data_IF_537747093460
#
_entry.id   IF_537747093460
#
_cell.length_a   1.000
_cell.length_b   1.000
_cell.length_c   1.000
_cell.angle_alpha   90.00
_cell.angle_beta   90.00
_cell.angle_gamma   90.00
#
_symmetry.space_group_name_H-M   'P 1'
#
loop_
_entity.id
_entity.type
_entity.pdbx_description
1 polymer ?
#
# COMPACT_ATOMS: atom_id res chain seq x y z
N UNK A 1 -0.10 5.90 63.46
CA UNK A 1 0.01 7.12 62.68
C UNK A 1 0.50 6.54 61.24
N UNK A 2 -0.71 5.94 60.82
CA UNK A 2 -1.23 6.59 59.75
C UNK A 2 -0.95 6.42 58.11
N UNK A 3 -1.77 5.06 57.91
CA UNK A 3 -1.85 4.74 56.04
C UNK A 3 -2.80 5.68 55.47
N UNK A 4 -2.63 6.08 54.34
CA UNK A 4 -3.16 6.75 53.63
C UNK A 4 -3.24 5.93 52.19
N UNK A 5 -4.50 5.61 51.80
CA UNK A 5 -4.89 4.47 50.86
C UNK A 5 -5.12 6.21 49.65
N UNK A 6 -5.15 5.81 48.21
CA UNK A 6 -6.17 5.27 47.08
C UNK A 6 -7.02 6.46 47.31
N UNK A 7 -6.73 7.65 46.16
CA UNK A 7 -8.19 8.04 45.60
C UNK A 7 -8.74 7.27 44.39
N UNK A 8 -10.39 7.10 43.78
CA UNK A 8 -10.48 6.68 42.41
C UNK A 8 -11.60 8.01 42.17
N UNK A 9 -11.51 8.48 41.35
CA UNK A 9 -12.61 8.62 40.33
C UNK A 9 -13.68 8.00 40.08
N UNK A 10 -15.47 8.65 40.09
CA UNK A 10 -16.40 8.25 39.35
C UNK A 10 -16.36 8.40 38.04
N UNK A 11 -16.98 7.19 36.97
CA UNK A 11 -17.38 7.95 35.85
C UNK A 11 -17.69 6.59 34.95
N UNK A 12 -18.25 4.80 35.53
CA UNK A 12 -18.31 4.69 34.65
C UNK A 12 -19.73 3.42 35.57
N UNK A 13 -20.79 4.34 35.49
CA UNK A 13 -22.48 3.46 36.22
C UNK A 13 -23.04 4.43 35.35
N UNK A 14 -23.54 4.83 34.26
CA UNK A 14 -24.72 5.60 33.53
C UNK A 14 -24.90 5.25 32.17
N UNK A 15 -24.47 3.81 31.71
CA UNK A 15 -24.53 3.24 30.82
C UNK A 15 -25.18 2.14 30.65
N UNK A 16 -25.66 1.34 31.64
CA UNK A 16 -26.24 0.32 31.63
C UNK A 16 -27.67 0.08 32.05
N UNK A 17 -28.24 1.28 32.22
CA UNK A 17 -29.55 1.46 32.98
C UNK A 17 -30.49 2.32 31.32
N UNK A 18 -30.28 1.93 29.92
CA UNK A 18 -31.39 2.60 29.38
C UNK A 18 -31.83 1.90 28.25
N UNK A 19 -30.98 0.41 28.49
CA UNK A 19 -31.69 -0.61 27.40
C UNK A 19 -32.75 -1.44 27.95
N UNK A 20 -33.31 -1.72 29.35
CA UNK A 20 -34.34 -2.50 29.71
C UNK A 20 -35.75 -1.51 30.11
N UNK A 21 -35.77 -0.29 29.87
CA UNK A 21 -37.02 0.93 29.69
C UNK A 21 -37.91 0.39 28.36
N UNK A 22 -37.16 0.15 27.52
CA UNK A 22 -38.10 -0.10 25.94
C UNK A 22 -38.76 -1.11 25.80
N UNK A 23 -38.62 -2.42 26.51
CA UNK A 23 -39.22 -3.23 26.34
C UNK A 23 -40.73 -3.57 27.28
N UNK A 24 -40.72 -2.77 28.64
CA UNK A 24 -42.73 -2.99 29.09
C UNK A 24 -43.14 -1.73 29.23
N UNK A 25 -43.40 -0.98 28.11
CA UNK A 25 -44.66 -0.08 27.91
C UNK A 25 -45.47 -0.86 26.78
N UNK A 26 -45.29 -1.87 26.21
CA UNK A 26 -46.40 -2.20 24.97
C UNK A 26 -47.50 -3.20 25.28
N UNK A 27 -47.86 -3.15 26.77
CA UNK A 27 -49.01 -4.15 27.43
C UNK A 27 -49.31 -3.47 28.75
N UNK A 28 -50.57 -2.33 28.15
CA UNK A 28 -51.54 -2.19 29.24
C UNK A 28 -52.68 -1.58 28.28
N UNK A 29 -53.68 -1.73 28.70
CA UNK A 29 -54.89 -1.91 27.91
C UNK A 29 -55.92 -0.36 28.20
N UNK A 30 -56.63 -0.36 26.67
CA UNK A 30 -57.57 1.36 26.77
C UNK A 30 -58.30 1.70 27.50
N UNK A 31 -58.26 1.32 28.94
CA UNK A 31 -59.31 2.19 29.89
C UNK A 31 -58.82 3.04 30.86
N UNK A 32 -57.73 3.20 31.25
CA UNK A 32 -56.96 4.38 31.49
C UNK A 32 -57.50 5.76 31.27
N UNK A 33 -57.87 6.49 29.89
CA UNK A 33 -57.56 7.76 29.93
C UNK A 33 -59.03 7.97 29.55
N UNK A 34 -60.23 7.78 30.63
CA UNK A 34 -60.97 8.20 30.81
C UNK A 34 -61.29 8.47 32.36
N UNK A 35 -60.86 9.25 33.04
CA UNK A 35 -60.63 10.09 34.34
C UNK A 35 -60.30 11.10 34.99
N UNK A 36 -59.45 12.22 34.17
CA UNK A 36 -59.02 13.04 34.58
C UNK A 36 -59.19 14.12 33.96
N UNK A 37 -60.66 14.54 34.06
CA UNK A 37 -61.75 15.68 33.25
C UNK A 37 -62.60 15.52 34.18
N UNK A 38 -61.98 15.73 35.58
CA UNK A 38 -63.63 16.56 36.68
C UNK A 38 -63.07 16.69 38.41
N UNK A 39 -62.29 17.69 38.53
CA UNK A 39 -62.32 17.81 39.82
C UNK A 39 -60.95 18.79 40.46
N UNK A 40 -61.45 20.10 39.74
CA UNK A 40 -60.64 21.20 40.25
C UNK A 40 -61.87 22.63 40.62
N UNK A 41 -62.06 22.10 42.25
CA UNK A 41 -62.87 23.11 43.10
C UNK A 41 -62.49 23.47 44.61
N UNK A 42 -61.94 24.43 44.46
CA UNK A 42 -61.75 25.25 45.70
C UNK A 42 -61.41 24.26 47.05
N UNK A 43 -60.08 25.03 47.45
CA UNK A 43 -59.84 25.71 48.77
C UNK A 43 -58.44 27.09 49.16
N UNK A 44 -58.98 27.77 49.47
CA UNK A 44 -58.24 29.43 49.57
C UNK A 44 -57.38 29.40 51.00
N UNK A 45 -56.01 28.95 50.74
CA UNK A 45 -55.06 29.48 51.52
C UNK A 45 -53.40 29.63 50.95
N UNK A 46 -53.41 29.50 49.69
CA UNK A 46 -51.61 29.97 49.35
C UNK A 46 -51.21 31.46 48.37
N UNK A 47 -52.11 31.98 48.56
CA UNK A 47 -52.39 33.81 47.79
C UNK A 47 -51.15 34.75 48.74
N UNK A 48 -50.14 34.10 49.69
CA UNK A 48 -48.97 35.23 50.44
C UNK A 48 -47.87 34.82 50.78
N UNK A 49 -47.60 33.40 49.98
CA UNK A 49 -46.00 33.33 49.21
C UNK A 49 -45.56 33.49 48.16
N UNK A 50 -46.78 33.66 47.41
CA UNK A 50 -46.31 34.23 45.84
C UNK A 50 -45.63 35.77 45.44
N UNK A 51 -45.76 36.41 46.72
CA UNK A 51 -45.54 37.90 46.16
C UNK A 51 -44.05 38.08 46.49
N UNK A 52 -42.80 37.21 46.97
CA UNK A 52 -41.63 37.90 46.79
C UNK A 52 -40.88 37.02 45.90
N UNK A 53 -41.51 36.03 44.82
CA UNK A 53 -40.58 35.73 43.87
C UNK A 53 -41.61 36.08 42.75
N UNK A 54 -41.60 37.36 42.52
CA UNK A 54 -41.81 38.34 40.71
C UNK A 54 -40.96 39.31 40.89
N UNK A 55 -39.76 39.24 41.29
CA UNK A 55 -39.22 40.58 40.99
C UNK A 55 -37.86 40.67 40.71
N UNK A 56 -37.25 39.16 40.76
CA UNK A 56 -35.90 38.49 40.33
C UNK A 56 -36.06 37.72 39.07
N UNK A 57 -37.36 37.20 38.66
CA UNK A 57 -37.27 36.40 37.35
C UNK A 57 -37.45 37.94 36.24
N UNK A 58 -37.77 38.83 36.46
CA UNK A 58 -38.05 40.11 35.23
C UNK A 58 -36.78 40.81 34.75
N UNK A 59 -35.69 40.59 35.71
CA UNK A 59 -33.82 41.20 35.28
C UNK A 59 -33.54 39.92 34.71
N UNK A 60 -33.47 38.69 34.87
CA UNK A 60 -33.45 37.56 34.09
C UNK A 60 -33.19 37.96 32.22
N UNK A 61 -34.81 38.29 31.84
CA UNK A 61 -35.18 37.64 30.58
C UNK A 61 -34.81 39.27 29.87
N UNK A 62 -34.09 40.62 30.30
CA UNK A 62 -33.85 41.16 29.06
C UNK A 62 -32.25 40.80 28.95
N UNK A 63 -31.48 39.97 29.34
CA UNK A 63 -30.37 40.15 28.89
C UNK A 63 -30.64 38.83 27.67
N UNK A 64 -31.78 38.20 27.02
CA UNK A 64 -31.73 37.07 26.51
C UNK A 64 -32.11 37.73 25.22
N UNK A 65 -32.37 38.90 24.71
CA UNK A 65 -32.66 40.01 23.58
C UNK A 65 -31.43 40.53 22.32
N UNK A 66 -30.50 40.53 23.15
CA UNK A 66 -29.03 40.81 22.34
C UNK A 66 -27.97 39.55 21.99
N UNK A 67 -28.78 38.15 21.98
CA UNK A 67 -28.13 37.12 21.03
C UNK A 67 -28.28 37.52 19.59
N UNK A 68 -27.53 38.14 18.63
CA UNK A 68 -27.20 38.46 17.81
C UNK A 68 -27.06 36.89 17.34
N UNK A 69 -27.29 36.13 15.89
CA UNK A 69 -26.60 34.90 15.33
C UNK A 69 -24.98 35.14 15.54
N UNK A 70 -25.01 34.46 17.04
CA UNK A 70 -23.35 34.03 16.70
C UNK A 70 -23.35 33.42 15.44
N UNK A 71 -22.34 34.46 14.72
CA UNK A 71 -21.99 34.16 13.20
C UNK A 71 -20.90 33.16 13.42
N UNK A 72 -21.32 31.84 13.31
CA UNK A 72 -19.94 31.00 12.79
C UNK A 72 -18.77 31.47 12.97
N UNK A 73 -17.70 31.32 13.54
CA UNK A 73 -16.14 31.85 13.40
C UNK A 73 -15.93 31.13 11.95
N UNK A 74 -16.22 31.56 10.53
CA UNK A 74 -16.00 30.87 9.42
C UNK A 74 -14.35 29.93 10.19
N UNK A 75 -14.50 28.86 10.13
CA UNK A 75 -12.67 28.29 9.45
C UNK A 75 -12.02 28.89 8.28
N UNK A 76 -10.74 29.55 8.16
CA UNK A 76 -10.28 29.78 7.10
C UNK A 76 -9.46 28.87 6.30
N UNK A 77 -9.46 27.53 6.96
CA UNK A 77 -9.14 26.58 6.50
C UNK A 77 -10.01 25.45 6.64
N UNK A 78 -9.92 24.42 5.56
CA UNK A 78 -10.07 23.03 6.11
C UNK A 78 -9.46 22.15 5.23
N UNK A 79 -9.30 20.84 6.56
CA UNK A 79 -8.22 19.98 5.78
C UNK A 79 -9.40 18.58 5.20
N UNK A 80 -8.47 18.16 4.38
CA UNK A 80 -9.45 17.26 3.60
C UNK A 80 -8.39 15.76 3.87
N UNK A 81 -8.39 15.22 5.00
CA UNK A 81 -7.39 13.97 5.08
C UNK A 81 -8.48 12.57 4.75
N UNK A 82 -7.64 11.45 4.07
CA UNK A 82 -8.49 10.47 4.12
C UNK A 82 -8.53 9.46 4.99
N UNK A 83 -9.94 9.35 5.82
CA UNK A 83 -10.20 9.23 7.05
C UNK A 83 -9.81 7.57 7.57
N UNK A 84 -9.31 6.62 6.53
CA UNK A 84 -9.17 5.09 6.47
C UNK A 84 -8.18 4.80 5.37
N UNK A 85 -6.90 4.48 5.44
CA UNK A 85 -6.39 4.33 4.89
C UNK A 85 -5.42 2.63 5.16
N UNK A 86 -5.86 1.50 3.65
CA UNK A 86 -5.52 0.54 3.81
C UNK A 86 -4.29 0.12 3.08
N UNK A 87 -3.25 -0.21 3.90
CA UNK A 87 -1.43 -0.58 3.69
C UNK A 87 -1.73 -1.71 3.93
N UNK A 88 -0.62 -2.10 2.42
CA UNK A 88 0.02 -2.92 2.35
C UNK A 88 1.46 -3.70 3.13
N UNK A 89 1.82 -4.77 4.07
CA UNK A 89 3.14 -5.20 4.26
C UNK A 89 4.19 -4.81 3.52
N UNK A 90 5.39 -4.10 3.79
CA UNK A 90 6.38 -4.25 3.25
C UNK A 90 6.31 -2.92 1.85
N UNK A 91 4.96 -2.09 1.81
CA UNK A 91 4.60 -1.25 0.69
C UNK A 91 4.92 0.15 0.93
N UNK A 92 5.20 1.11 0.28
CA UNK A 92 4.84 2.46 0.83
C UNK A 92 3.66 2.91 0.51
N UNK A 93 3.00 3.51 2.27
CA UNK A 93 2.02 3.82 1.92
C UNK A 93 2.03 5.74 2.08
N UNK A 94 0.33 5.80 1.69
CA UNK A 94 0.39 7.76 2.06
C UNK A 94 -1.07 8.03 2.58
N UNK A 95 -1.16 8.77 3.88
CA UNK A 95 -2.33 8.99 4.21
C UNK A 95 -2.12 10.49 3.41
N UNK A 96 -3.21 10.56 2.68
CA UNK A 96 -3.28 11.50 2.12
C UNK A 96 -4.17 12.91 2.77
N UNK A 97 -3.40 13.94 2.79
CA UNK A 97 -4.33 14.88 3.30
C UNK A 97 -3.85 16.21 2.26
N UNK A 98 -4.95 16.93 2.00
CA UNK A 98 -4.88 18.10 1.25
C UNK A 98 -5.47 19.68 2.01
N UNK A 99 -4.78 20.80 2.12
CA UNK A 99 -5.07 22.05 2.64
C UNK A 99 -6.29 22.61 1.70
N UNK A 100 -7.77 23.07 2.11
CA UNK A 100 -8.47 23.80 0.98
C UNK A 100 -7.86 25.43 1.86
N UNK A 101 -8.27 26.03 1.83
CA UNK A 101 -7.95 28.19 2.12
C UNK A 101 -9.10 28.70 1.24
N UNK A 102 -9.62 29.27 2.60
CA UNK A 102 -10.91 30.42 1.83
C UNK A 102 -10.23 31.79 1.43
N UNK A 103 -11.08 31.87 0.04
CA UNK A 103 -10.76 33.31 -0.74
C UNK A 103 -10.08 34.55 0.09
N UNK A 104 -11.32 34.69 1.61
CA UNK A 104 -10.24 35.35 2.77
C UNK A 104 -8.90 35.67 2.88
N UNK A 105 -8.33 34.90 3.13
CA UNK A 105 -6.99 34.36 3.49
C UNK A 105 -6.01 35.00 2.84
N UNK A 106 -5.24 36.29 2.96
CA UNK A 106 -4.26 36.46 1.72
C UNK A 106 -2.95 36.26 2.39
N UNK A 107 -2.15 35.56 1.05
CA UNK A 107 -1.15 34.73 0.97
C UNK A 107 -0.99 33.57 1.90
N UNK A 108 -1.54 32.87 1.92
CA UNK A 108 -1.78 31.59 2.77
C UNK A 108 -0.16 31.14 2.62
N UNK A 109 0.44 31.21 3.98
CA UNK A 109 1.91 30.63 4.90
C UNK A 109 1.56 29.58 5.71
N UNK A 110 2.19 27.96 5.26
CA UNK A 110 1.85 27.09 5.96
C UNK A 110 3.28 27.76 7.20
N UNK A 111 2.87 28.23 8.48
CA UNK A 111 3.73 28.57 9.49
C UNK A 111 4.49 27.09 10.55
N UNK A 112 3.51 25.94 10.73
CA UNK A 112 3.68 24.73 11.52
C UNK A 112 3.21 23.75 10.71
N UNK A 113 3.39 22.59 11.10
CA UNK A 113 2.55 21.10 10.74
C UNK A 113 3.18 20.16 11.38
N UNK A 114 2.30 19.70 12.15
CA UNK A 114 3.05 18.01 12.56
C UNK A 114 2.13 17.20 12.03
N UNK A 115 2.63 15.32 11.97
CA UNK A 115 1.73 14.36 12.09
C UNK A 115 2.70 13.63 13.59
N UNK A 116 1.12 13.92 14.17
CA UNK A 116 1.36 12.51 15.34
C UNK A 116 1.11 11.56 14.88
N UNK A 117 1.13 10.59 15.99
CA UNK A 117 0.76 9.03 15.80
C UNK A 117 0.08 8.80 17.58
N UNK A 118 -1.26 8.59 17.24
CA UNK A 118 -1.50 8.06 18.69
C UNK A 118 -0.51 7.22 19.79
N UNK A 119 0.07 7.41 20.81
CA UNK A 119 0.83 6.46 21.89
C UNK A 119 2.43 7.43 21.51
N UNK A 120 2.50 7.81 20.50
CA UNK A 120 3.78 8.27 20.29
C UNK A 120 3.83 9.81 20.84
N UNK A 121 4.88 9.85 21.27
CA UNK A 121 5.18 11.54 22.73
C UNK A 121 5.56 12.57 21.61
N UNK A 122 6.64 12.15 20.88
CA UNK A 122 7.49 12.58 19.78
C UNK A 122 6.44 12.88 18.33
N UNK A 123 6.68 14.26 17.90
CA UNK A 123 6.31 14.27 15.74
C UNK A 123 6.95 13.60 15.12
N UNK A 124 6.15 12.57 14.27
CA UNK A 124 6.67 11.60 12.74
C UNK A 124 7.41 12.60 11.92
N UNK A 125 6.81 13.56 11.78
CA UNK A 125 7.35 14.84 11.03
C UNK A 125 6.74 16.23 11.58
N UNK A 126 7.58 16.90 11.66
CA UNK A 126 7.20 18.30 12.35
C UNK A 126 7.50 19.39 10.64
N UNK A 127 7.03 20.31 10.98
CA UNK A 127 7.60 21.43 9.98
C UNK A 127 7.04 23.12 10.50
N UNK A 128 8.53 23.78 11.31
CA UNK A 128 8.00 24.99 11.68
C UNK A 128 9.24 26.07 10.86
N UNK A 129 8.64 27.02 10.53
CA UNK A 129 9.52 28.04 9.90
C UNK A 129 10.53 27.71 8.83
N UNK A 130 10.57 27.25 8.61
CA UNK A 130 11.51 26.62 7.33
C UNK A 130 12.27 25.18 7.82
N UNK A 131 12.35 25.09 8.99
CA UNK A 131 12.88 23.99 9.63
C UNK A 131 11.97 22.42 9.47
N UNK A 132 12.36 21.36 8.78
CA UNK A 132 11.70 20.36 8.87
C UNK A 132 12.60 19.00 9.29
N UNK A 133 11.83 18.58 10.09
CA UNK A 133 11.91 17.00 11.22
C UNK A 133 11.10 16.05 10.34
N UNK A 134 12.07 14.99 10.63
CA UNK A 134 11.27 13.60 10.17
C UNK A 134 11.85 12.70 11.01
N UNK A 135 11.31 11.54 11.52
CA UNK A 135 11.39 10.27 11.68
C UNK A 135 11.89 9.85 10.52
N UNK A 136 13.22 8.70 10.91
CA UNK A 136 13.30 7.81 9.86
C UNK A 136 12.23 7.32 9.24
N UNK A 137 11.83 7.06 7.94
CA UNK A 137 10.70 6.28 7.13
C UNK A 137 9.76 7.32 6.72
N UNK A 138 9.29 8.72 7.40
CA UNK A 138 8.31 9.54 7.45
C UNK A 138 9.16 10.48 6.44
N UNK A 139 8.14 11.48 5.60
CA UNK A 139 8.51 12.22 4.90
C UNK A 139 7.07 12.76 4.29
N UNK A 140 6.87 13.86 3.55
CA UNK A 140 5.93 14.31 2.74
C UNK A 140 5.37 13.82 1.36
N UNK A 141 4.47 13.13 1.37
CA UNK A 141 4.78 12.07 -0.17
C UNK A 141 4.54 13.39 -1.49
N UNK A 142 4.06 14.55 -1.22
CA UNK A 142 4.65 15.30 -2.72
C UNK A 142 5.99 16.13 -2.40
N UNK A 143 7.20 16.60 -3.47
CA UNK A 143 8.24 17.00 -3.11
C UNK A 143 7.68 18.98 -3.03
N UNK A 144 6.61 19.20 -3.46
CA UNK A 144 6.08 20.62 -3.57
C UNK A 144 4.84 20.71 -3.04
N UNK A 145 5.43 19.91 -1.53
CA UNK A 145 3.32 19.94 -0.47
C UNK A 145 3.03 21.34 0.12
N UNK A 146 4.07 22.00 0.18
CA UNK A 146 3.68 23.45 0.84
C UNK A 146 3.25 24.48 -0.19
N UNK A 147 3.44 24.49 -1.66
CA UNK A 147 2.87 25.05 -2.67
C UNK A 147 1.79 24.72 -3.02
N UNK A 148 1.46 23.23 -3.08
CA UNK A 148 0.39 22.65 -3.80
C UNK A 148 -0.64 22.40 -2.71
N UNK A 149 -0.13 22.68 -1.30
CA UNK A 149 -1.03 22.28 -0.34
C UNK A 149 -1.62 21.05 0.74
N UNK A 150 -0.58 20.05 0.16
CA UNK A 150 -0.90 18.87 -0.40
C UNK A 150 0.70 17.90 0.44
N UNK A 151 -0.37 18.06 2.21
CA UNK A 151 0.79 17.98 3.39
C UNK A 151 0.26 16.34 3.65
N UNK A 152 0.46 15.58 2.51
CA UNK A 152 -0.04 14.35 2.99
C UNK A 152 1.27 13.64 3.40
N UNK A 153 1.51 12.40 4.16
CA UNK A 153 2.41 11.98 4.96
C UNK A 153 2.79 10.23 4.27
N UNK A 154 3.95 9.98 3.71
CA UNK A 154 4.47 9.15 3.39
C UNK A 154 5.02 8.49 3.93
N UNK A 155 4.76 7.04 4.43
CA UNK A 155 5.45 6.27 5.16
C UNK A 155 6.02 4.91 4.55
N UNK A 156 7.62 4.73 4.49
CA UNK A 156 8.64 3.85 3.44
C UNK A 156 8.08 2.59 4.39
N UNK A 157 8.11 1.31 3.49
CA UNK A 157 7.99 0.10 4.12
C UNK A 157 7.61 -0.05 5.27
N UNK A 158 5.92 -0.05 5.03
CA UNK A 158 4.67 0.01 6.04
C UNK A 158 4.93 -1.52 6.93
N UNK A 159 5.01 -1.44 8.33
CA UNK A 159 4.77 -2.29 8.86
C UNK A 159 3.83 -2.57 9.73
N UNK A 160 3.79 -3.52 10.06
CA UNK A 160 2.47 -3.70 11.61
C UNK A 160 2.65 -2.49 12.92
N UNK A 161 3.49 -1.97 13.15
CA UNK A 161 4.03 -0.81 13.93
C UNK A 161 3.00 0.44 14.05
N UNK A 162 3.09 0.77 12.22
CA UNK A 162 2.82 1.73 11.96
C UNK A 162 1.09 1.68 11.77
N UNK A 163 0.34 0.77 12.35
CA UNK A 163 -1.00 0.68 12.52
C UNK A 163 -1.47 1.35 13.57
N UNK A 164 -2.93 2.48 12.90
CA UNK A 164 -2.99 3.29 14.17
C UNK A 164 -3.66 4.19 13.70
N UNK A 165 -4.04 5.29 14.58
CA UNK A 165 -4.78 6.73 14.35
C UNK A 165 -3.24 7.42 14.11
N UNK A 166 -3.37 8.56 13.61
CA UNK A 166 -2.65 9.95 12.57
C UNK A 166 -3.34 10.91 12.76
N UNK A 167 -2.62 12.33 13.15
CA UNK A 167 -2.98 13.49 13.56
C UNK A 167 -2.83 14.50 12.63
N UNK A 168 -2.77 14.85 11.85
CA UNK A 168 -2.27 16.27 10.80
C UNK A 168 -2.87 17.49 11.42
N UNK A 169 -1.47 18.16 11.87
CA UNK A 169 -2.29 19.52 12.55
C UNK A 169 -1.27 20.84 11.45
N UNK A 170 -2.11 21.32 11.77
CA UNK A 170 -1.56 22.50 10.91
C UNK A 170 -1.53 24.05 11.11
N UNK A 171 -0.85 24.68 11.04
CA UNK A 171 -1.16 26.48 11.41
C UNK A 171 -0.57 27.18 9.83
N UNK A 172 -1.67 28.09 9.29
CA UNK A 172 -1.76 28.71 8.30
C UNK A 172 -1.91 30.04 8.40
N UNK A 173 -0.90 30.94 8.17
CA UNK A 173 -0.36 31.86 8.58
C UNK A 173 -0.83 32.49 10.43
N UNK A 174 -1.95 32.28 10.74
CA UNK A 174 -2.59 32.44 12.14
C UNK A 174 -3.56 31.35 12.87
N UNK A 175 -4.14 30.25 11.36
CA UNK A 175 -5.58 30.11 11.43
C UNK A 175 -4.80 28.51 11.86
N UNK A 176 -5.78 27.78 12.85
CA UNK A 176 -5.14 26.33 13.07
C UNK A 176 -5.79 25.38 12.28
N UNK A 177 -5.72 24.04 11.92
CA UNK A 177 -6.76 23.19 11.61
C UNK A 177 -5.61 21.86 12.02
N UNK A 178 -6.76 20.68 12.22
CA UNK A 178 -6.37 19.56 12.52
C UNK A 178 -7.47 18.40 11.73
N UNK A 179 -6.99 17.44 11.14
CA UNK A 179 -7.87 16.27 10.80
C UNK A 179 -7.25 14.76 10.73
N UNK A 180 -7.99 13.69 11.24
CA UNK A 180 -7.11 12.45 11.87
C UNK A 180 -7.53 11.22 10.28
N UNK A 181 -6.58 10.49 10.33
CA UNK A 181 -6.61 9.74 9.30
C UNK A 181 -6.05 8.13 10.11
N UNK A 182 -6.72 6.93 9.97
CA UNK A 182 -6.35 5.53 10.89
C UNK A 182 -5.69 4.51 9.49
N UNK A 183 -4.52 4.06 10.08
CA UNK A 183 -3.98 3.27 8.93
C UNK A 183 -4.38 2.05 9.63
N UNK A 184 -4.54 1.22 8.54
CA UNK A 184 -5.01 -0.17 8.73
C UNK A 184 -4.29 -0.97 7.46
N UNK A 185 -3.03 -2.19 8.09
CA UNK A 185 -2.61 -2.81 7.71
C UNK A 185 -2.93 -4.19 7.27
N UNK A 186 -2.62 -4.76 5.94
CA UNK A 186 -2.67 -5.75 5.55
C UNK A 186 -1.41 -6.66 4.67
N UNK A 187 -1.28 -7.94 5.22
CA UNK A 187 -0.15 -8.77 4.73
C UNK A 187 -0.92 -10.12 4.28
N UNK A 188 -0.60 -10.14 2.83
CA UNK A 188 -1.41 -11.18 2.17
C UNK A 188 -0.29 -12.50 2.38
N UNK A 189 -0.80 -13.00 2.58
CA UNK A 189 -0.10 -14.93 2.52
C UNK A 189 0.71 -15.09 1.65
N UNK A 190 1.88 -15.56 2.08
CA UNK A 190 2.77 -16.45 0.86
C UNK A 190 1.81 -17.61 -0.12
N UNK A 191 2.52 -18.39 -1.11
CA UNK A 191 2.25 -19.01 -1.72
C UNK A 191 1.86 -20.24 -0.77
N UNK A 192 0.40 -21.06 -0.67
CA UNK A 192 0.29 -22.10 0.15
C UNK A 192 1.38 -23.75 -0.35
N UNK A 193 1.61 -24.04 0.63
CA UNK A 193 2.55 -25.62 0.57
C UNK A 193 1.93 -26.96 0.85
N UNK A 194 1.82 -27.75 0.49
CA UNK A 194 1.10 -28.78 0.82
C UNK A 194 2.19 -29.92 1.31
N UNK A 195 2.31 -30.36 2.32
CA UNK A 195 2.94 -31.63 2.42
C UNK A 195 2.36 -32.99 2.76
N UNK A 196 2.42 -34.35 2.87
CA UNK A 196 1.95 -35.67 2.75
C UNK A 196 2.88 -36.42 4.13
N UNK A 197 1.44 -37.36 5.03
CA UNK A 197 2.62 -37.85 5.86
C UNK A 197 1.41 -38.91 5.55
N UNK A 198 2.00 -40.47 5.30
CA UNK A 198 3.24 -40.37 4.94
C UNK A 198 3.56 -40.07 3.17
N UNK A 199 4.63 -39.97 2.98
CA UNK A 199 5.06 -39.30 1.76
C UNK A 199 4.21 -39.94 0.71
N UNK A 200 4.24 -41.59 0.44
CA UNK A 200 3.08 -41.58 -0.28
C UNK A 200 1.97 -42.47 0.13
N UNK A 201 1.04 -41.56 -0.21
CA UNK A 201 -0.32 -41.58 0.32
C UNK A 201 -1.40 -42.73 -0.87
N UNK A 202 -1.72 -43.86 -0.96
CA UNK A 202 -3.10 -45.08 -1.13
C UNK A 202 -3.94 -44.90 -0.59
N UNK A 203 -5.06 -45.33 -2.02
CA UNK A 203 -6.45 -45.13 -1.77
C UNK A 203 -6.50 -46.37 -0.50
N UNK A 204 -5.40 -47.09 -0.04
CA UNK A 204 -6.20 -48.32 1.15
C UNK A 204 -5.09 -48.14 2.11
N UNK A 205 -4.05 -47.19 2.24
CA UNK A 205 -3.34 -46.87 3.93
C UNK A 205 -4.19 -45.35 4.31
N UNK A 206 -4.27 -44.63 3.77
CA UNK A 206 -5.01 -43.38 4.18
C UNK A 206 -3.75 -42.78 4.38
N UNK A 207 -4.12 -41.51 5.13
CA UNK A 207 -2.81 -40.69 5.37
C UNK A 207 -3.31 -38.88 5.82
N UNK A 208 -2.01 -38.26 5.95
CA UNK A 208 -2.64 -36.83 6.36
C UNK A 208 -1.87 -35.75 5.23
N UNK A 209 -2.70 -34.90 5.07
CA UNK A 209 -2.46 -33.66 4.38
C UNK A 209 -2.05 -32.48 5.13
N UNK A 210 -0.84 -31.91 5.16
CA UNK A 210 -0.75 -30.63 6.03
C UNK A 210 -0.37 -28.92 4.96
N UNK A 211 -1.37 -28.19 5.17
CA UNK A 211 -0.80 -27.61 4.01
C UNK A 211 -0.22 -26.06 4.87
N UNK A 212 0.43 -25.07 4.71
CA UNK A 212 0.97 -24.46 5.31
C UNK A 212 0.86 -22.89 4.57
N UNK A 213 0.41 -21.71 5.27
CA UNK A 213 0.85 -20.39 4.56
C UNK A 213 1.24 -19.46 5.22
N UNK A 214 2.50 -18.70 5.25
CA UNK A 214 2.99 -17.75 6.03
C UNK A 214 2.88 -16.89 5.71
N UNK A 215 2.99 -15.27 6.41
CA UNK A 215 3.32 -13.99 6.28
C UNK A 215 2.28 -12.97 6.19
N UNK A 216 1.15 -13.75 6.53
CA UNK A 216 -0.54 -12.97 6.66
C UNK A 216 -1.00 -12.13 7.56
N UNK A 217 -1.73 -11.21 7.72
CA UNK A 217 -2.21 -10.29 8.55
C UNK A 217 -3.46 -9.87 8.56
N UNK A 218 -4.49 -9.69 8.73
CA UNK A 218 -4.63 -10.21 10.51
C UNK A 218 -5.23 -11.59 9.93
N UNK A 219 -5.52 -12.41 10.83
CA UNK A 219 -5.47 -14.21 11.31
C UNK A 219 -6.39 -14.42 10.12
N UNK A 220 -5.85 -15.31 9.10
CA UNK A 220 -6.69 -15.65 8.47
C UNK A 220 -7.21 -17.11 8.22
N UNK A 221 -7.77 -17.89 7.31
CA UNK A 221 -8.62 -18.93 7.02
C UNK A 221 -7.44 -20.15 6.33
N UNK A 222 -7.44 -21.37 6.24
CA UNK A 222 -7.53 -22.18 5.02
C UNK A 222 -8.49 -22.82 5.48
N UNK A 223 -8.95 -23.40 3.81
CA UNK A 223 -10.06 -24.26 3.93
C UNK A 223 -9.46 -25.42 2.85
N UNK A 224 -10.52 -26.70 2.88
CA UNK A 224 -9.90 -28.11 1.93
C UNK A 224 -11.16 -28.20 1.12
N UNK A 225 -10.96 -28.55 -0.10
CA UNK A 225 -11.84 -28.61 -1.27
C UNK A 225 -11.70 -30.28 -1.92
N UNK A 226 -12.13 -30.72 -2.01
CA UNK A 226 -12.31 -32.11 -2.62
C UNK A 226 -11.83 -32.38 -4.57
N UNK A 227 -11.79 -33.07 -5.91
CA UNK A 227 -11.85 -32.96 -6.50
C UNK A 227 -13.38 -32.41 -7.10
N UNK A 228 -14.24 -32.82 -6.77
CA UNK A 228 -15.58 -32.18 -6.96
C UNK A 228 -16.24 -30.79 -6.29
N UNK A 229 -14.95 -30.07 -5.86
CA UNK A 229 -15.13 -28.62 -5.08
C UNK A 229 -15.58 -29.04 -3.82
N UNK A 230 -16.07 -29.83 -3.25
CA UNK A 230 -17.24 -30.49 -1.85
C UNK A 230 -15.94 -30.25 -1.04
N UNK A 231 -16.14 -29.16 0.18
CA UNK A 231 -15.42 -28.94 1.54
C UNK A 231 -15.70 -29.77 1.99
N UNK A 232 -13.83 -30.01 2.78
CA UNK A 232 -13.45 -31.15 3.53
C UNK A 232 -12.73 -30.32 5.00
N UNK A 233 -13.25 -29.04 4.82
CA UNK A 233 -12.59 -28.25 6.20
C UNK A 233 -13.01 -29.10 7.39
N UNK A 234 -13.86 -29.71 7.91
CA UNK A 234 -14.94 -30.54 9.03
C UNK A 234 -13.74 -31.47 9.20
N UNK A 235 -12.98 -31.87 8.30
CA UNK A 235 -12.13 -33.13 8.88
C UNK A 235 -11.07 -32.75 8.97
N UNK A 236 -10.34 -31.11 9.08
CA UNK A 236 -9.08 -31.05 9.37
C UNK A 236 -8.93 -30.12 10.46
N UNK A 237 -7.93 -29.64 10.87
CA UNK A 237 -7.43 -29.09 12.54
C UNK A 237 -6.57 -27.97 11.35
N UNK A 238 -6.90 -26.78 12.35
CA UNK A 238 -6.57 -25.64 11.90
C UNK A 238 -5.67 -24.91 13.16
N UNK A 239 -4.61 -24.07 12.83
CA UNK A 239 -3.82 -23.45 13.68
C UNK A 239 -3.35 -22.61 13.00
N UNK A 240 -3.26 -21.10 13.98
CA UNK A 240 -2.23 -19.81 13.29
C UNK A 240 -1.84 -19.44 14.55
N UNK A 241 -0.50 -19.96 13.75
CA UNK A 241 0.94 -19.25 14.94
C UNK A 241 1.53 -17.95 14.66
N UNK A 242 1.49 -17.53 15.85
CA UNK A 242 1.78 -16.21 15.57
C UNK A 242 3.74 -16.17 14.82
N UNK A 243 3.92 -14.99 14.26
CA UNK A 243 5.26 -15.14 13.72
C UNK A 243 6.24 -13.51 14.33
N UNK A 244 7.31 -13.56 13.94
CA UNK A 244 7.70 -12.18 14.32
C UNK A 244 7.09 -11.22 13.51
N UNK A 245 7.13 -9.56 14.31
CA UNK A 245 6.89 -8.68 13.30
C UNK A 245 5.11 -8.49 13.71
N UNK A 246 4.39 -9.46 14.33
CA UNK A 246 2.98 -9.86 14.60
C UNK A 246 1.99 -10.37 13.29
N UNK A 247 2.83 -10.81 12.44
CA UNK A 247 2.48 -11.53 11.16
C UNK A 247 2.26 -13.05 11.93
N UNK A 248 1.06 -13.75 10.85
CA UNK A 248 0.55 -15.26 11.93
C UNK A 248 1.08 -16.24 9.73
N UNK A 249 1.54 -17.37 10.55
CA UNK A 249 1.22 -18.62 9.86
C UNK A 249 0.58 -19.54 10.17
N UNK A 250 -0.39 -19.96 8.93
CA UNK A 250 -1.12 -20.72 9.06
C UNK A 250 -1.23 -22.07 8.89
N UNK A 251 -1.74 -23.34 9.38
CA UNK A 251 -1.23 -24.58 9.15
C UNK A 251 -3.00 -25.80 9.06
N UNK A 252 -2.89 -26.35 8.32
CA UNK A 252 -4.01 -27.42 8.27
C UNK A 252 -3.96 -28.47 8.25
N UNK A 253 -4.61 -29.57 8.79
CA UNK A 253 -3.68 -30.75 9.30
C UNK A 253 -5.52 -31.25 8.72
N UNK A 254 -5.38 -32.09 7.27
CA UNK A 254 -6.13 -33.13 6.67
C UNK A 254 -6.30 -34.09 7.12
N UNK A 255 -6.87 -35.50 7.52
CA UNK A 255 -7.33 -36.62 7.91
C UNK A 255 -7.91 -37.26 6.60
N UNK A 256 -6.83 -38.15 5.61
CA UNK A 256 -8.20 -39.02 4.59
C UNK A 256 -8.08 -40.34 5.26
N UNK A 257 -9.69 -40.22 5.01
CA UNK A 257 -9.80 -41.89 5.98
C UNK A 257 -9.87 -42.83 4.35
N UNK A 258 -9.56 -44.08 4.56
CA UNK A 258 -9.30 -45.17 3.47
C UNK A 258 -10.21 -45.20 3.15
N UNK A 259 -10.44 -45.65 1.39
CA UNK A 259 -11.62 -45.98 0.75
C UNK A 259 -12.35 -44.45 0.60
N UNK A 260 -11.85 -43.12 1.22
CA UNK A 260 -12.64 -42.27 0.96
C UNK A 260 -11.88 -41.44 0.44
N UNK A 261 -10.72 -41.61 -0.35
CA UNK A 261 -9.80 -40.73 -0.72
C UNK A 261 -9.95 -40.72 -2.18
N UNK A 262 -10.17 -38.80 -2.17
CA UNK A 262 -10.57 -38.24 -3.67
C UNK A 262 -9.13 -38.39 -4.58
N UNK A 263 -9.19 -37.92 -5.49
CA UNK A 263 -8.06 -38.62 -6.48
C UNK A 263 -7.43 -36.49 -6.19
N UNK A 264 -7.94 -35.68 -6.02
CA UNK A 264 -7.41 -34.50 -5.81
C UNK A 264 -7.39 -33.86 -4.45
N UNK A 265 -7.26 -32.52 -3.91
CA UNK A 265 -7.55 -31.72 -3.22
C UNK A 265 -6.62 -30.45 -3.57
N UNK A 266 -7.34 -29.42 -2.87
CA UNK A 266 -7.73 -27.99 -2.78
C UNK A 266 -6.84 -27.85 -1.54
N UNK A 267 -6.05 -27.00 -1.13
CA UNK A 267 -5.59 -26.55 -0.46
C UNK A 267 -5.92 -25.06 -0.33
N UNK A 268 -7.08 -24.48 0.14
CA UNK A 268 -7.15 -22.50 -0.32
C UNK A 268 -7.04 -21.31 1.12
N UNK A 269 -6.55 -20.47 1.25
CA UNK A 269 -6.27 -19.91 1.53
C UNK A 269 -6.66 -18.68 1.91
N UNK A 270 -7.61 -17.93 2.46
CA UNK A 270 -8.10 -16.76 2.62
C UNK A 270 -7.46 -15.97 3.91
N UNK A 271 -7.42 -14.93 3.06
CA UNK A 271 -6.88 -13.82 4.35
C UNK A 271 -8.63 -13.16 5.33
N UNK A 272 -8.39 -12.68 6.55
CA UNK A 272 -9.23 -12.08 7.35
C UNK A 272 -10.71 -11.60 6.46
N UNK A 273 -10.27 -10.71 5.61
CA UNK A 273 -11.60 -9.89 5.33
C UNK A 273 -11.84 -11.44 3.86
N UNK A 274 -11.61 -12.65 3.90
CA UNK A 274 -12.55 -13.53 3.18
C UNK A 274 -12.22 -13.16 1.67
N UNK A 275 -11.20 -12.78 1.07
CA UNK A 275 -10.22 -12.63 0.24
C UNK A 275 -9.36 -13.98 -0.03
N UNK A 276 -9.56 -14.26 -1.30
CA UNK A 276 -8.54 -15.35 -1.30
C UNK A 276 -6.91 -14.65 -1.76
N UNK A 277 -6.27 -15.32 -0.86
CA UNK A 277 -4.54 -14.85 -0.56
C UNK A 277 -3.87 -15.89 -1.90
N UNK A 278 -4.41 -17.54 -1.47
CA UNK A 278 -3.36 -18.36 -2.95
C UNK A 278 -4.18 -19.93 -2.43
N UNK A 279 -3.79 -20.42 -3.78
CA UNK A 279 -4.31 -22.49 -3.38
C UNK A 279 -3.13 -23.32 -3.80
N UNK A 280 -3.45 -24.30 -3.71
CA UNK A 280 -2.57 -25.27 -3.78
C UNK A 280 -2.94 -26.66 -4.17
N UNK A 281 -3.22 -27.55 -4.95
CA UNK A 281 -3.51 -28.73 -5.65
C UNK A 281 -2.49 -29.31 -5.05
N UNK A 282 -2.99 -30.39 -4.08
CA UNK A 282 -2.41 -31.68 -4.71
C UNK A 282 -3.00 -33.20 -5.20
N UNK A 283 -2.08 -33.51 -6.14
CA UNK A 283 -2.87 -34.78 -6.87
C UNK A 283 -2.66 -36.01 -6.44
N UNK A 284 -3.25 -37.24 -6.84
CA UNK A 284 -2.80 -38.44 -6.36
C UNK A 284 -2.53 -39.03 -7.44
N UNK A 285 -3.24 -38.99 -8.69
CA UNK A 285 -3.33 -39.62 -10.25
C UNK A 285 -2.17 -40.59 -10.26
N UNK A 286 -2.62 -41.88 -10.09
CA UNK A 286 -1.38 -42.67 -10.17
C UNK A 286 -0.65 -43.25 -11.58
N UNK A 287 0.12 -42.30 -11.94
CA UNK A 287 0.82 -43.76 -12.83
C UNK A 287 2.18 -44.66 -12.73
N UNK A 288 1.55 -46.01 -12.47
CA UNK A 288 2.33 -47.27 -12.28
C UNK A 288 3.28 -46.77 -10.86
N UNK A 289 3.51 -45.42 -10.08
CA UNK A 289 4.20 -45.59 -8.90
C UNK A 289 3.73 -43.82 -8.35
N UNK A 290 3.17 -44.36 -7.28
CA UNK A 290 2.33 -43.11 -6.32
C UNK A 290 3.33 -42.23 -5.76
N UNK A 291 4.09 -40.96 -6.68
CA UNK A 291 4.80 -39.97 -6.05
C UNK A 291 3.62 -38.78 -6.10
N UNK A 292 3.39 -38.15 -4.73
CA UNK A 292 2.91 -37.22 -4.17
C UNK A 292 3.38 -35.91 -5.35
N UNK A 293 2.74 -35.11 -6.43
CA UNK A 293 3.13 -34.20 -6.77
C UNK A 293 2.05 -32.67 -6.85
N UNK A 294 2.55 -32.44 -5.47
CA UNK A 294 1.24 -31.02 -4.91
C UNK A 294 2.17 -29.85 -5.46
N UNK A 295 1.38 -29.19 -6.19
CA UNK A 295 2.22 -27.93 -7.13
C UNK A 295 0.72 -26.60 -7.13
N UNK A 296 1.19 -25.53 -7.46
CA UNK A 296 0.34 -24.21 -8.09
C UNK A 296 -0.97 -24.83 -8.88
N UNK A 297 -1.76 -24.11 -8.83
CA UNK A 297 -3.15 -24.32 -10.10
C UNK A 297 -2.60 -23.68 -11.42
N UNK A 298 -3.06 -24.85 -12.22
CA UNK A 298 -2.82 -24.08 -13.73
C UNK A 298 -2.58 -22.87 -14.42
N UNK A 299 -3.40 -21.96 -13.44
CA UNK A 299 -3.88 -20.21 -13.57
C UNK A 299 -2.37 -19.90 -13.85
N UNK A 300 -1.81 -20.02 -11.65
CA UNK A 300 -0.27 -19.14 -11.82
C UNK A 300 1.19 -19.63 -12.48
N UNK A 301 0.51 -21.11 -13.22
CA UNK A 301 1.76 -20.97 -14.01
C UNK A 301 1.74 -19.96 -15.00
N UNK A 302 0.83 -19.50 -15.66
CA UNK A 302 0.76 -18.54 -16.79
C UNK A 302 1.54 -17.00 -16.01
N UNK A 303 1.44 -17.14 -14.78
CA UNK A 303 2.18 -15.20 -14.39
C UNK A 303 3.34 -15.95 -14.11
N UNK A 304 3.57 -17.11 -13.20
CA UNK A 304 4.92 -17.52 -12.61
C UNK A 304 6.14 -17.58 -14.10
N UNK A 305 5.65 -18.30 -14.87
CA UNK A 305 6.37 -18.77 -16.23
C UNK A 305 6.68 -16.90 -16.93
N UNK A 306 5.17 -16.11 -16.55
CA UNK A 306 6.03 -15.07 -17.69
C UNK A 306 7.08 -14.28 -16.20
N UNK A 307 7.45 -14.32 -15.49
CA UNK A 307 8.72 -13.30 -14.70
C UNK A 307 9.85 -14.14 -14.28
N UNK A 308 10.43 -15.08 -15.70
CA UNK A 308 11.36 -15.43 -15.69
C UNK A 308 12.21 -15.28 -16.91
N UNK A 309 11.70 -14.21 -17.60
CA UNK A 309 12.38 -14.32 -18.93
C UNK A 309 13.07 -12.55 -18.85
N UNK A 310 14.54 -12.39 -19.00
CA UNK A 310 15.04 -10.72 -18.76
C UNK A 310 14.66 -10.15 -19.81
N UNK A 311 13.87 -8.92 -19.79
CA UNK A 311 13.37 -8.31 -20.87
C UNK A 311 14.45 -7.43 -21.48
N UNK A 312 15.38 -7.73 -21.04
CA UNK A 312 17.09 -7.79 -21.74
C UNK A 312 17.11 -8.43 -23.05
N UNK A 313 16.44 -9.35 -23.65
CA UNK A 313 16.92 -10.00 -25.13
C UNK A 313 16.49 -9.37 -25.71
N UNK A 314 15.00 -8.37 -25.62
CA UNK A 314 14.55 -7.25 -26.88
C UNK A 314 14.97 -5.73 -27.02
N UNK A 315 15.48 -5.45 -26.36
CA UNK A 315 16.51 -4.64 -26.59
C UNK A 315 17.72 -4.61 -26.69
N UNK A 316 18.24 -5.69 -26.69
CA UNK A 316 20.19 -6.19 -27.12
C UNK A 316 19.50 -6.77 -28.81
N UNK A 317 18.70 -7.24 -29.15
CA UNK A 317 18.82 -7.89 -30.36
C UNK A 317 19.01 -6.37 -31.42
N UNK A 318 17.90 -5.06 -31.43
CA UNK A 318 17.96 -4.21 -32.28
C UNK A 318 19.79 -3.67 -32.00
N UNK A 319 19.74 -3.62 -30.88
CA UNK A 319 21.22 -2.70 -30.83
C UNK A 319 22.81 -3.18 -30.94
N UNK A 320 22.47 -4.53 -31.04
CA UNK A 320 23.85 -5.35 -31.62
C UNK A 320 23.92 -5.51 -33.11
N UNK A 321 23.09 -5.37 -33.53
CA UNK A 321 22.22 -5.29 -34.99
C UNK A 321 22.83 -3.98 -35.69
N UNK A 322 22.34 -2.78 -35.25
CA UNK A 322 22.43 -1.34 -35.48
C UNK A 322 24.74 -0.92 -35.19
N UNK A 323 24.83 -1.65 -34.10
CA UNK A 323 25.79 -1.41 -33.68
C UNK A 323 27.36 -2.69 -34.66
N UNK A 324 26.15 -3.51 -35.28
CA UNK A 324 27.08 -4.45 -36.58
C UNK A 324 27.40 -3.55 -37.97
N UNK A 325 26.24 -2.93 -38.06
CA UNK A 325 26.00 -1.75 -38.72
C UNK A 325 26.87 -1.26 -39.17
N UNK A 326 26.73 -0.29 -38.19
CA UNK A 326 27.90 0.83 -37.91
C UNK A 326 29.32 0.59 -37.86
N UNK A 327 29.74 -0.70 -37.42
CA UNK A 327 31.24 -1.03 -37.96
C UNK A 327 31.77 -1.43 -39.27
N UNK A 328 30.45 -2.31 -39.68
CA UNK A 328 30.44 -2.68 -41.54
C UNK A 328 30.73 -1.22 -42.23
N UNK A 329 29.30 -0.58 -41.77
CA UNK A 329 30.21 0.74 -42.47
C UNK A 329 31.34 1.60 -42.45
N UNK A 330 32.24 2.01 -41.48
CA UNK A 330 33.11 1.98 -40.95
C UNK A 330 34.26 1.81 -41.65
N UNK A 331 34.38 -0.19 -41.39
CA UNK A 331 35.38 -1.03 -42.31
C UNK A 331 35.49 -0.62 -43.81
N UNK A 332 33.91 -0.50 -44.18
CA UNK A 332 34.13 -0.08 -45.75
C UNK A 332 34.54 1.41 -46.53
N UNK A 333 33.83 2.60 -45.54
CA UNK A 333 35.27 3.84 -45.91
C UNK A 333 36.38 4.12 -45.49
N UNK A 334 36.65 2.94 -44.51
CA UNK A 334 38.05 2.63 -44.38
C UNK A 334 38.85 2.17 -45.71
N UNK A 335 38.57 1.20 -46.13
CA UNK A 335 38.40 0.01 -47.30
C UNK A 335 38.78 0.98 -48.78
N UNK A 336 37.10 1.75 -48.90
CA UNK A 336 37.14 2.43 -49.74
C UNK A 336 37.93 4.14 -49.48
N UNK A 337 38.55 4.36 -48.61
CA UNK A 337 39.54 5.48 -48.57
C UNK A 337 41.08 4.93 -48.33
N UNK A 338 40.91 3.80 -48.26
CA UNK A 338 42.68 3.16 -48.59
C UNK A 338 43.11 2.53 -49.58
N UNK A 339 41.46 2.26 -50.64
CA UNK A 339 41.57 2.25 -52.51
C UNK A 339 41.31 3.43 -53.07
N UNK A 340 40.86 4.20 -52.23
CA UNK A 340 41.34 6.30 -53.14
C UNK A 340 42.44 6.41 -53.03
N UNK A 341 43.01 6.26 -51.83
CA UNK A 341 44.64 6.57 -51.27
C UNK A 341 45.73 5.70 -52.24
N UNK A 342 45.10 4.12 -52.54
CA UNK A 342 45.83 3.74 -53.00
C UNK A 342 46.11 3.93 -54.97
N UNK A 343 44.82 4.35 -55.22
CA UNK A 343 44.29 5.18 -56.70
C UNK A 343 45.23 6.17 -57.10
N UNK A 344 45.12 6.90 -55.84
CA UNK A 344 45.85 8.72 -55.39
C UNK A 344 47.57 8.19 -56.28
N UNK A 345 48.36 7.12 -54.57
CA UNK A 345 49.96 6.68 -55.03
C UNK A 345 49.90 6.00 -56.25
N UNK A 346 48.85 5.00 -57.37
CA UNK A 346 49.21 4.19 -58.46
C UNK A 346 48.99 5.50 -59.26
N UNK A 347 48.40 6.67 -59.58
CA UNK A 347 48.01 8.10 -60.35
C UNK A 347 49.81 8.27 -60.58
N UNK A 348 50.03 8.61 -59.34
CA UNK A 348 51.43 9.65 -58.74
C UNK A 348 52.30 8.45 -59.42
N UNK A 349 52.39 7.23 -58.89
CA UNK A 349 53.54 6.65 -59.91
C UNK A 349 53.65 6.62 -61.53
N UNK A 350 52.03 6.59 -62.30
CA UNK A 350 52.50 6.90 -62.75
C UNK A 350 52.72 8.26 -64.30
N UNK A 351 52.67 8.98 -63.08
CA UNK A 351 53.52 10.44 -63.47
C UNK A 351 55.07 10.31 -63.74
N UNK A 352 55.59 9.54 -62.61
CA UNK A 352 57.26 9.41 -62.55
C UNK A 352 57.27 8.29 -63.50
N UNK A 353 56.37 7.39 -63.47
CA UNK A 353 56.83 6.58 -65.08
C UNK A 353 56.95 6.87 -66.38
N UNK A 354 56.26 8.28 -66.57
CA UNK A 354 56.49 8.40 -67.58
C UNK A 354 57.45 9.75 -67.86
N UNK A 355 57.71 10.30 -67.03
CA UNK A 355 58.95 11.38 -67.02
C UNK A 355 60.09 10.62 -67.06
N UNK A 356 60.05 9.61 -66.47
CA UNK A 356 61.68 7.95 -66.44
C UNK A 356 61.98 7.66 -68.06
N UNK A 357 61.00 7.09 -68.74
CA UNK A 357 60.77 7.04 -69.92
C UNK A 357 61.60 7.90 -70.95
N UNK A 358 61.21 9.75 -70.92
CA UNK A 358 61.71 10.75 -71.75
C UNK A 358 62.98 11.13 -71.15
N UNK A 359 63.57 11.08 -69.77
CA UNK A 359 64.82 10.98 -69.73
C UNK A 359 66.21 10.16 -69.72
N UNK A 360 65.08 8.47 -70.12
CA UNK A 360 66.14 7.93 -70.71
C UNK A 360 66.23 7.63 -72.43
N UNK A 361 65.48 8.31 -72.74
CA UNK A 361 65.56 8.50 -74.63
C UNK A 361 66.89 10.00 -74.96
N UNK A 362 66.94 10.93 -74.38
CA UNK A 362 68.01 12.11 -74.42
C UNK A 362 68.98 11.68 -73.88
N UNK A 363 69.22 10.72 -72.95
CA UNK A 363 70.82 10.07 -72.27
C UNK A 363 71.42 9.41 -72.81
N UNK A 364 71.34 8.73 -73.92
CA UNK A 364 71.90 7.77 -75.27
C UNK A 364 72.21 8.57 -76.05
N UNK A 365 71.88 9.63 -76.45
CA UNK A 365 72.76 11.08 -77.95
C UNK A 365 73.46 11.76 -77.22
N UNK A 366 74.33 11.19 -76.33
CA UNK A 366 75.47 12.49 -75.56
C UNK A 366 76.72 11.88 -75.57
N UNK A 367 76.63 10.18 -75.64
CA UNK A 367 77.98 9.58 -75.24
C UNK A 367 78.17 8.84 -76.57
N UNK A 368 78.31 9.49 -77.65
CA UNK A 368 79.04 8.64 -79.21
C UNK A 368 79.53 9.73 -79.55
N UNK A 369 81.03 10.65 -78.67
CA UNK A 369 81.55 11.86 -79.11
C UNK A 369 82.79 11.98 -78.18
N UNK A 370 83.73 10.53 -78.20
CA UNK A 370 85.35 10.85 -78.42
C UNK A 370 85.69 9.54 -78.31
N UNK A 371 85.89 8.90 -79.57
CA UNK A 371 86.89 8.11 -79.78
C UNK A 371 86.62 8.03 -81.76
N UNK A 372 87.76 8.45 -82.02
CA UNK A 372 88.10 9.02 -83.41
C UNK A 372 87.98 9.90 -84.16
N UNK A 373 89.07 10.77 -84.43
CA UNK A 373 90.67 10.52 -84.58
C UNK A 373 90.87 10.50 -86.17
N UNK A 374 91.28 12.06 -87.19
CA UNK A 374 92.03 12.24 -88.22
C UNK A 374 90.87 12.78 -88.84
#
# INVERSE_FOLDING_TARGET
>A
MSCYPLYPHPSLSAVCTALELSRQLSSLPSSFWHNWSCRFILSSRAWLLLRVSMSFLGVLFIFVAIGGPVGHAGSFISLHCSPEVNAQYGQTSVLGCKISISEELKDPRITWLSWMKEGVEDPLLYYKEGELEAEPGYSFASPSWSTNMDVSLRIANTTLQHEGEYTCGVMVNTVNGENTSSLIVTAKYRAPTITSRPKKITLNSGGTLECRASGGYPKGQIRWFDENGKEKTEDAKMLATPMDGGLFQLSSRLTLQKRSISSKYNCTVFNASGGLDGEVTCDFTCEATCEVKCGPTTEERKSLEKELQPAAYKIVTPLVVIGSCIVGLLLALLVCRRRTQQRQNCHHQTYEAAEEVDVSEEAEEAAEEDQHGV
#
